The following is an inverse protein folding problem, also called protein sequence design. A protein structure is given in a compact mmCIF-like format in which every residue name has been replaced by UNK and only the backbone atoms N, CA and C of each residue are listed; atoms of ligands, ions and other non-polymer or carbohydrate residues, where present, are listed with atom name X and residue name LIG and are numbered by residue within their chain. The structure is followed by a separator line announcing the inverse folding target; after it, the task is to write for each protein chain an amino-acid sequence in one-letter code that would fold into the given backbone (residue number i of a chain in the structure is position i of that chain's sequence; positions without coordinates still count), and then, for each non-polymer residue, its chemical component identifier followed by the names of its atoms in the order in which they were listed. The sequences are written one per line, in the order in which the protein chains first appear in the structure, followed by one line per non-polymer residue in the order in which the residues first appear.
data_IF_738887543676
#
_entry.id   IF_738887543676
#
_cell.length_a   1.000
_cell.length_b   1.000
_cell.length_c   1.000
_cell.angle_alpha   90.00
_cell.angle_beta   90.00
_cell.angle_gamma   90.00
#
_symmetry.space_group_name_H-M   'P 1'
#
loop_
_entity.id
_entity.type
_entity.pdbx_description
1 polymer ?
#
# COMPACT_ATOMS: atom_id res chain seq x y z
N UNK A 1 38.02 -35.87 0.18
CA UNK A 1 38.71 -35.04 1.42
C UNK A 1 37.23 -33.93 1.83
N UNK A 2 37.08 -34.86 2.70
CA UNK A 2 36.64 -34.44 4.19
C UNK A 2 36.73 -32.85 4.92
N UNK A 3 35.70 -32.07 5.24
CA UNK A 3 35.53 -31.55 5.95
C UNK A 3 33.92 -31.09 6.40
N UNK A 4 33.16 -31.65 7.15
CA UNK A 4 32.92 -31.26 8.61
C UNK A 4 32.18 -30.12 8.71
N UNK A 5 31.02 -30.37 8.98
CA UNK A 5 29.49 -29.91 9.96
C UNK A 5 30.48 -29.45 11.35
N UNK A 6 29.44 -28.24 11.59
CA UNK A 6 29.43 -27.55 13.13
C UNK A 6 27.83 -26.97 13.07
N UNK A 7 26.95 -27.66 13.85
CA UNK A 7 25.78 -27.73 14.39
C UNK A 7 26.31 -26.83 15.70
N UNK A 8 25.44 -26.09 15.68
CA UNK A 8 25.40 -25.04 17.21
C UNK A 8 24.13 -25.20 17.76
N UNK A 9 23.39 -25.79 18.31
CA UNK A 9 22.68 -26.01 19.30
C UNK A 9 22.66 -24.78 20.30
N UNK A 10 22.03 -24.94 20.90
CA UNK A 10 21.03 -24.36 22.73
C UNK A 10 21.06 -22.80 22.63
N UNK A 11 19.78 -22.51 23.06
CA UNK A 11 19.66 -21.96 24.49
C UNK A 11 18.02 -22.33 25.08
N UNK A 12 17.74 -23.00 25.55
CA UNK A 12 16.43 -23.52 26.60
C UNK A 12 16.61 -22.70 27.54
N UNK A 13 15.69 -21.29 27.68
CA UNK A 13 15.55 -20.58 28.74
C UNK A 13 14.32 -21.23 29.64
N UNK A 14 14.10 -21.57 30.36
CA UNK A 14 13.14 -21.99 31.50
C UNK A 14 12.87 -20.95 32.23
N UNK A 15 11.40 -20.13 32.31
CA UNK A 15 11.33 -19.18 33.01
C UNK A 15 10.04 -19.59 34.72
N UNK A 16 10.53 -19.71 35.10
CA UNK A 16 9.84 -19.82 36.57
C UNK A 16 8.28 -19.43 36.93
N UNK A 17 7.83 -20.14 37.07
CA UNK A 17 6.23 -19.78 37.94
C UNK A 17 6.33 -19.74 38.94
N UNK A 18 6.37 -18.10 39.53
CA UNK A 18 6.55 -17.69 40.95
C UNK A 18 4.66 -17.50 41.60
N UNK A 19 4.73 -18.56 42.01
CA UNK A 19 3.30 -18.51 42.23
C UNK A 19 3.13 -17.54 43.96
N UNK A 20 2.82 -16.60 44.06
CA UNK A 20 2.46 -16.20 45.18
C UNK A 20 1.01 -16.52 45.96
N UNK A 21 1.28 -17.31 46.75
CA UNK A 21 -0.02 -17.30 47.58
C UNK A 21 0.10 -16.17 48.88
N UNK A 22 -1.21 -15.47 49.40
CA UNK A 22 -1.37 -14.59 50.16
C UNK A 22 -2.40 -14.50 50.41
N UNK A 23 -2.77 -15.47 51.84
CA UNK A 23 -3.48 -15.85 52.49
C UNK A 23 -3.82 -14.64 53.35
N UNK A 24 -4.85 -13.81 53.38
CA UNK A 24 -4.72 -13.11 54.64
C UNK A 24 -6.87 -12.56 54.64
N UNK A 25 -7.07 -12.79 55.91
CA UNK A 25 -8.66 -12.49 56.43
C UNK A 25 -9.16 -11.34 56.53
N UNK A 26 -10.51 -10.97 56.42
CA UNK A 26 -11.42 -10.28 56.85
C UNK A 26 -11.70 -8.86 56.71
N UNK A 27 -12.88 -8.24 55.91
CA UNK A 27 -13.45 -7.61 56.47
C UNK A 27 -14.36 -7.56 55.64
N UNK A 28 -15.95 -7.71 56.06
CA UNK A 28 -17.48 -7.28 55.07
C UNK A 28 -17.86 -5.93 55.07
N UNK A 29 -17.67 -5.30 54.00
CA UNK A 29 -18.43 -3.79 53.94
C UNK A 29 -19.29 -4.21 52.55
N UNK A 30 -20.54 -4.19 52.71
CA UNK A 30 -21.46 -4.30 51.65
C UNK A 30 -21.81 -3.06 51.84
N UNK A 31 -21.32 -2.15 50.25
CA UNK A 31 -21.96 -1.18 49.70
C UNK A 31 -22.43 -1.27 48.53
N UNK A 32 -23.79 -1.69 48.43
CA UNK A 32 -24.51 -1.65 47.14
C UNK A 32 -24.65 -0.22 46.40
N UNK A 33 -23.80 -0.11 45.46
CA UNK A 33 -23.44 0.80 44.36
C UNK A 33 -24.56 0.39 43.23
N UNK A 34 -25.73 0.27 42.80
CA UNK A 34 -26.61 0.50 41.83
C UNK A 34 -25.87 1.29 40.96
N UNK A 35 -25.26 0.40 39.77
CA UNK A 35 -24.49 0.67 38.53
C UNK A 35 -25.52 0.71 37.49
N UNK A 36 -26.00 1.67 37.38
CA UNK A 36 -26.61 1.51 35.61
C UNK A 36 -26.11 1.46 34.72
N UNK A 37 -26.50 0.00 34.38
CA UNK A 37 -25.67 -0.62 33.22
C UNK A 37 -26.36 0.11 31.82
N UNK A 38 -25.59 1.84 31.52
CA UNK A 38 -25.35 2.15 30.31
C UNK A 38 -25.38 0.96 29.46
N UNK A 39 -25.99 0.57 29.05
CA UNK A 39 -25.99 0.12 27.36
C UNK A 39 -25.81 1.12 26.29
N UNK A 40 -24.44 1.17 26.10
CA UNK A 40 -24.13 1.88 24.98
C UNK A 40 -23.93 1.08 23.36
N UNK A 41 -25.60 0.91 23.15
CA UNK A 41 -25.58 0.40 22.00
C UNK A 41 -24.41 1.40 21.09
N UNK A 42 -23.21 0.71 20.75
CA UNK A 42 -22.60 0.83 19.64
C UNK A 42 -23.21 0.75 18.16
N UNK A 43 -23.44 1.31 17.54
CA UNK A 43 -24.42 0.99 15.90
C UNK A 43 -23.12 0.30 15.66
N UNK A 44 -23.67 -1.18 15.20
CA UNK A 44 -23.00 -1.60 14.19
C UNK A 44 -23.08 -1.29 12.84
N UNK A 45 -22.13 -0.40 12.76
CA UNK A 45 -22.20 0.23 11.34
C UNK A 45 -21.00 -1.61 10.36
N UNK A 46 -22.07 -1.53 9.67
CA UNK A 46 -21.46 -2.69 8.79
C UNK A 46 -20.28 -2.02 8.24
N UNK A 47 -18.89 -2.61 8.82
CA UNK A 47 -17.66 -1.89 8.45
C UNK A 47 -17.40 -2.89 6.92
N UNK A 48 -17.78 -2.50 5.82
CA UNK A 48 -17.73 -2.03 4.62
C UNK A 48 -16.16 -3.04 4.15
N UNK A 49 -15.58 -3.79 4.60
CA UNK A 49 -13.69 -4.01 4.72
C UNK A 49 -13.45 -3.52 3.32
N UNK A 50 -12.54 -2.20 3.54
CA UNK A 50 -11.75 -2.14 2.57
C UNK A 50 -11.99 -0.10 1.93
N UNK A 51 -12.69 0.94 2.43
CA UNK A 51 -13.09 1.67 1.75
C UNK A 51 -12.45 2.51 2.91
N UNK A 52 -11.09 2.86 2.97
CA UNK A 52 -10.67 4.26 3.59
C UNK A 52 -11.38 5.24 3.03
N UNK A 53 -11.13 6.46 4.08
CA UNK A 53 -11.93 7.67 3.69
C UNK A 53 -11.31 8.16 2.20
N UNK A 54 -12.32 8.83 1.29
CA UNK A 54 -11.95 9.41 0.27
C UNK A 54 -10.67 9.92 -0.19
N UNK A 55 -10.02 11.02 1.15
CA UNK A 55 -8.87 11.66 1.22
C UNK A 55 -7.66 10.48 1.42
N UNK A 56 -7.64 9.54 2.56
CA UNK A 56 -6.30 8.68 2.21
C UNK A 56 -6.06 7.93 1.79
N UNK A 57 -7.36 7.81 0.45
CA UNK A 57 -7.54 6.99 -0.73
C UNK A 57 -6.73 7.47 -1.60
N UNK A 58 -6.90 9.26 -2.04
CA UNK A 58 -6.58 9.90 -2.62
C UNK A 58 -4.71 10.24 -2.30
N UNK A 59 -4.18 10.32 -1.30
CA UNK A 59 -3.06 10.44 -1.09
C UNK A 59 -2.14 9.05 -0.93
N UNK A 60 -2.83 7.89 -1.07
CA UNK A 60 -2.12 6.52 -1.49
C UNK A 60 -2.01 7.00 -2.90
N UNK A 61 -2.60 7.15 -3.65
CA UNK A 61 -2.57 7.31 -5.60
C UNK A 61 -1.93 8.11 -5.23
N UNK A 62 -1.54 9.29 -4.86
CA UNK A 62 -0.70 10.36 -5.21
C UNK A 62 0.64 9.61 -4.70
N UNK A 63 0.96 9.05 -3.63
CA UNK A 63 2.13 8.79 -3.51
C UNK A 63 2.57 7.77 -4.28
N UNK A 64 1.80 6.92 -5.03
CA UNK A 64 2.13 5.54 -5.77
C UNK A 64 2.01 6.04 -6.99
N UNK A 65 1.83 7.18 -7.43
CA UNK A 65 1.78 7.58 -8.85
C UNK A 65 3.31 8.32 -8.91
N UNK A 66 3.60 9.26 -8.35
CA UNK A 66 5.14 10.11 -7.88
C UNK A 66 6.24 8.69 -7.91
N UNK A 67 5.95 7.82 -7.15
CA UNK A 67 6.84 6.55 -7.00
C UNK A 67 7.19 5.64 -8.40
N UNK A 68 6.10 5.70 -8.99
CA UNK A 68 5.87 4.96 -10.51
C UNK A 68 7.15 6.10 -11.78
N UNK A 69 6.13 7.48 -11.57
CA UNK A 69 7.06 8.10 -12.73
C UNK A 69 8.11 8.20 -12.35
N UNK A 70 8.71 8.41 -11.19
CA UNK A 70 10.01 8.79 -10.43
C UNK A 70 11.31 7.76 -10.63
N UNK A 71 10.75 6.08 -11.18
CA UNK A 71 10.99 5.22 -12.04
C UNK A 71 11.01 4.75 -12.97
N UNK A 72 10.10 5.63 -13.93
CA UNK A 72 10.16 5.76 -15.33
C UNK A 72 11.31 6.82 -15.65
N UNK A 73 11.17 8.04 -14.97
CA UNK A 73 12.46 8.73 -15.53
C UNK A 73 14.10 8.69 -14.98
N UNK A 74 13.91 7.32 -14.04
CA UNK A 74 15.22 7.26 -13.69
C UNK A 74 15.34 6.00 -14.72
N UNK A 75 14.52 5.48 -15.55
CA UNK A 75 14.79 4.26 -16.38
C UNK A 75 14.65 3.16 -15.69
N UNK A 76 13.97 3.13 -14.77
CA UNK A 76 13.62 2.16 -13.72
C UNK A 76 12.52 1.03 -14.34
N UNK A 77 12.43 0.46 -15.02
CA UNK A 77 11.32 -0.20 -15.95
C UNK A 77 10.81 -1.38 -14.93
N UNK A 78 11.67 -1.76 -14.57
CA UNK A 78 11.16 -2.59 -13.57
C UNK A 78 10.28 -2.07 -12.43
N UNK A 79 10.89 -1.80 -11.64
CA UNK A 79 10.23 -0.90 -10.74
C UNK A 79 8.77 -0.14 -11.15
N UNK A 80 8.98 0.61 -12.10
CA UNK A 80 7.88 1.34 -12.74
C UNK A 80 6.65 0.03 -13.38
N UNK A 81 7.04 -1.07 -13.82
CA UNK A 81 5.99 -2.30 -14.10
C UNK A 81 5.42 -3.00 -12.79
N UNK A 82 6.31 -2.52 -11.71
CA UNK A 82 5.68 -3.59 -10.52
C UNK A 82 4.40 -2.38 -9.76
N UNK A 83 4.17 -1.65 -10.50
CA UNK A 83 2.72 -0.74 -10.18
C UNK A 83 1.74 -1.04 -10.92
N UNK A 84 1.92 -1.79 -11.93
CA UNK A 84 0.70 -1.97 -12.61
C UNK A 84 -0.39 -3.23 -11.79
N UNK A 85 -1.69 -3.29 -12.11
CA UNK A 85 -2.06 -4.03 -11.56
C UNK A 85 -2.17 -5.52 -11.69
N UNK A 86 -2.60 -6.14 -10.81
CA UNK A 86 -2.41 -8.03 -11.36
C UNK A 86 -3.13 -8.00 -12.95
N UNK A 87 -4.53 -7.39 -13.25
CA UNK A 87 -5.15 -7.98 -14.34
C UNK A 87 -4.31 -6.80 -15.60
N UNK A 88 -3.61 -6.03 -15.09
CA UNK A 88 -2.34 -5.02 -16.21
C UNK A 88 -1.81 -6.43 -16.62
N UNK A 89 -1.26 -6.94 -15.76
CA UNK A 89 0.22 -7.53 -15.96
C UNK A 89 0.30 -9.22 -16.42
N UNK A 90 -1.32 -9.70 -16.30
CA UNK A 90 -1.89 -10.77 -17.36
C UNK A 90 -1.93 -10.08 -18.66
N UNK A 91 -2.09 -9.33 -19.29
CA UNK A 91 -2.00 -9.15 -20.56
C UNK A 91 -1.09 -8.30 -20.92
N UNK A 92 0.13 -7.55 -20.22
CA UNK A 92 1.03 -6.76 -20.80
C UNK A 92 2.64 -7.43 -20.04
N UNK A 93 2.92 -8.23 -20.60
CA UNK A 93 4.25 -8.87 -19.78
C UNK A 93 5.36 -7.75 -19.66
N UNK A 94 6.37 -7.75 -18.46
CA UNK A 94 7.32 -7.14 -18.66
C UNK A 94 8.03 -6.64 -19.88
N UNK A 95 8.18 -8.06 -20.83
CA UNK A 95 9.02 -7.54 -22.50
C UNK A 95 8.36 -6.72 -23.00
N UNK A 96 7.07 -6.53 -23.02
CA UNK A 96 5.86 -5.74 -23.97
C UNK A 96 6.20 -4.76 -23.42
N UNK A 97 5.58 -4.51 -22.21
CA UNK A 97 5.73 -2.99 -21.36
C UNK A 97 7.41 -2.32 -21.58
N UNK A 98 8.51 -3.00 -21.77
CA UNK A 98 9.65 -2.68 -21.73
C UNK A 98 10.20 -2.54 -23.28
N UNK A 99 9.32 -3.07 -24.26
CA UNK A 99 9.53 -2.17 -25.86
C UNK A 99 8.61 -0.77 -25.91
N UNK A 100 7.13 -0.92 -25.62
CA UNK A 100 6.54 0.37 -25.35
C UNK A 100 7.39 1.63 -25.07
N UNK A 101 7.77 1.50 -23.69
CA UNK A 101 8.56 2.50 -22.79
C UNK A 101 9.44 3.08 -22.85
N UNK A 102 10.56 2.44 -23.35
CA UNK A 102 11.88 2.25 -23.64
C UNK A 102 12.66 3.14 -24.37
N UNK A 103 11.46 3.58 -25.34
CA UNK A 103 11.86 4.77 -26.42
C UNK A 103 11.42 5.83 -26.39
N UNK A 104 10.86 6.40 -24.72
CA UNK A 104 10.73 7.65 -24.70
C UNK A 104 11.53 8.06 -23.56
N UNK A 105 12.42 9.17 -23.84
CA UNK A 105 12.99 10.01 -22.63
C UNK A 105 12.28 10.67 -21.71
N UNK A 106 11.51 10.27 -20.31
CA UNK A 106 10.42 10.92 -19.68
C UNK A 106 12.07 11.53 -19.09
N UNK A 107 11.14 13.33 -18.61
CA UNK A 107 11.65 14.02 -17.48
C UNK A 107 11.58 14.43 -16.81
N UNK A 108 9.89 14.50 -16.92
CA UNK A 108 9.23 15.17 -15.38
C UNK A 108 7.70 14.45 -15.69
N UNK A 109 6.96 14.17 -14.80
CA UNK A 109 5.93 13.96 -14.51
C UNK A 109 4.87 14.87 -13.61
N UNK A 110 4.30 15.96 -13.62
CA UNK A 110 3.45 16.89 -12.75
C UNK A 110 1.64 16.39 -12.71
N UNK A 111 1.38 16.22 -11.59
CA UNK A 111 0.14 15.86 -10.89
C UNK A 111 -0.47 17.06 -11.03
N UNK A 112 -1.61 16.91 -11.82
CA UNK A 112 -2.25 18.62 -12.14
C UNK A 112 -3.39 18.23 -11.10
N UNK A 113 -4.74 16.82 -11.64
CA UNK A 113 -5.59 16.01 -10.16
C UNK A 113 -5.77 15.05 -10.12
N UNK A 114 -5.98 14.66 -8.87
CA UNK A 114 -6.85 13.39 -8.73
C UNK A 114 -8.11 13.28 -8.47
N UNK A 115 -8.99 12.41 -9.21
CA UNK A 115 -10.25 12.71 -8.87
C UNK A 115 -11.07 11.11 -8.63
N UNK A 116 -11.08 10.68 -7.26
CA UNK A 116 -11.44 9.27 -6.59
C UNK A 116 -12.79 9.33 -6.37
N UNK A 117 -13.29 8.16 -7.12
CA UNK A 117 -14.81 7.28 -6.55
C UNK A 117 -14.70 5.97 -5.79
N UNK A 118 -15.89 5.89 -5.61
CA UNK A 118 -16.11 4.38 -4.72
C UNK A 118 -14.61 3.01 -5.33
N UNK A 119 -14.68 3.08 -6.70
CA UNK A 119 -13.88 1.69 -7.00
C UNK A 119 -12.50 2.06 -7.74
N UNK A 120 -11.84 3.71 -8.07
CA UNK A 120 -11.29 4.33 -8.87
C UNK A 120 -10.92 5.29 -8.63
N UNK A 121 -9.39 5.77 -8.93
CA UNK A 121 -9.43 7.21 -8.99
C UNK A 121 -8.39 7.24 -10.42
N UNK A 122 -8.84 8.46 -11.01
CA UNK A 122 -8.44 9.06 -12.26
C UNK A 122 -7.44 10.27 -11.73
N UNK A 123 -6.41 9.99 -12.60
CA UNK A 123 -5.12 11.19 -12.66
C UNK A 123 -4.57 11.77 -13.57
N UNK A 124 -4.94 12.94 -13.90
CA UNK A 124 -4.32 13.76 -14.65
C UNK A 124 -2.87 14.62 -14.47
N UNK A 125 -1.93 14.32 -15.31
CA UNK A 125 -0.67 14.66 -14.80
C UNK A 125 -0.37 15.42 -16.34
N UNK A 126 0.39 16.13 -16.64
CA UNK A 126 1.71 16.39 -17.64
C UNK A 126 2.59 16.05 -17.15
N UNK A 127 3.20 15.38 -18.49
CA UNK A 127 4.20 14.83 -18.78
C UNK A 127 5.03 15.53 -19.49
N UNK A 128 6.58 15.52 -19.25
CA UNK A 128 7.60 15.78 -20.37
C UNK A 128 8.45 14.64 -20.52
N UNK A 129 8.70 14.93 -22.07
CA UNK A 129 9.47 13.97 -22.26
C UNK A 129 10.12 14.36 -23.84
N UNK A 130 11.43 13.43 -23.74
CA UNK A 130 12.58 14.01 -25.19
C UNK A 130 11.79 13.10 -26.60
N UNK A 131 11.44 13.07 -27.52
CA UNK A 131 11.15 12.43 -28.46
C UNK A 131 12.08 12.44 -29.80
N UNK A 132 12.46 11.90 -30.72
CA UNK A 132 13.41 11.55 -31.15
C UNK A 132 14.33 13.41 -32.14
N UNK A 133 13.24 14.02 -32.13
CA UNK A 133 13.10 15.05 -33.19
C UNK A 133 12.96 16.55 -32.54
N UNK A 134 12.33 15.85 -31.03
CA UNK A 134 11.63 17.12 -30.38
C UNK A 134 12.19 17.18 -29.15
N UNK A 135 12.45 18.00 -27.71
CA UNK A 135 13.03 17.82 -26.51
C UNK A 135 12.17 18.10 -25.88
N UNK A 136 11.54 17.82 -24.84
CA UNK A 136 10.92 18.96 -24.03
C UNK A 136 9.46 18.73 -24.18
N UNK A 137 8.87 17.81 -24.95
CA UNK A 137 7.31 17.94 -25.27
C UNK A 137 6.65 17.49 -24.02
N UNK A 138 5.86 18.50 -24.09
CA UNK A 138 4.54 18.16 -22.91
C UNK A 138 3.30 17.95 -23.44
N UNK A 139 3.29 16.50 -22.83
CA UNK A 139 1.65 16.16 -23.23
C UNK A 139 0.56 15.78 -21.77
N UNK A 140 -0.85 16.38 -22.08
CA UNK A 140 -1.53 15.77 -21.11
C UNK A 140 -1.36 13.97 -21.03
N UNK A 141 -1.32 13.69 -19.95
CA UNK A 141 -1.77 12.14 -20.00
C UNK A 141 -3.13 11.62 -18.66
N UNK A 142 -3.77 10.63 -18.87
CA UNK A 142 -4.82 10.20 -17.98
C UNK A 142 -4.44 8.79 -17.65
N UNK A 143 -4.37 8.75 -16.31
CA UNK A 143 -4.12 7.16 -15.76
C UNK A 143 -5.38 6.75 -14.12
N UNK A 144 -5.82 5.72 -15.39
CA UNK A 144 -6.78 4.92 -13.87
C UNK A 144 -5.95 3.88 -12.99
N UNK A 145 -6.33 4.20 -11.69
CA UNK A 145 -5.81 4.21 -10.84
C UNK A 145 -6.86 3.26 -9.86
N UNK A 146 -6.72 1.66 -9.30
CA UNK A 146 -7.61 0.93 -8.59
C UNK A 146 -7.02 0.31 -7.54
N UNK A 147 -8.11 -0.21 -6.38
CA UNK A 147 -7.95 -0.51 -5.06
C UNK A 147 -8.08 -2.13 -4.96
N UNK A 148 -6.85 -2.58 -5.08
CA UNK A 148 -7.43 -4.08 -4.39
C UNK A 148 -6.50 -4.26 -3.38
N UNK A 149 -6.88 -4.79 -2.08
CA UNK A 149 -6.55 -5.01 -1.18
C UNK A 149 -5.80 -4.08 -0.17
N UNK A 150 -6.54 -3.02 0.11
CA UNK A 150 -5.81 -1.81 0.20
C UNK A 150 -4.20 -1.20 -0.33
N UNK A 151 -4.51 -1.45 -1.56
CA UNK A 151 -3.34 -1.21 -1.91
C UNK A 151 -3.44 -0.55 -3.66
N UNK A 152 -3.21 1.01 -3.81
CA UNK A 152 -3.57 1.69 -5.45
C UNK A 152 -2.81 0.67 -6.12
N UNK A 153 -3.02 0.49 -7.63
CA UNK A 153 -2.38 -0.10 -8.95
C UNK A 153 -3.31 0.63 -9.88
N UNK A 154 -2.08 0.75 -10.83
CA UNK A 154 -2.23 1.40 -12.23
C UNK A 154 -2.62 0.16 -12.95
N UNK A 155 -3.63 0.82 -13.48
CA UNK A 155 -4.71 0.04 -15.03
C UNK A 155 -4.17 0.83 -15.85
N UNK A 156 -3.10 -0.41 -16.95
CA UNK A 156 -2.35 -0.45 -18.47
C UNK A 156 -3.44 0.05 -19.07
N UNK A 157 -3.72 0.92 -19.61
CA UNK A 157 -4.71 1.01 -21.41
C UNK A 157 -3.38 0.95 -22.01
N UNK A 158 -3.64 -0.16 -23.24
CA UNK A 158 -2.50 0.17 -24.37
C UNK A 158 -3.34 1.02 -25.28
#
# INVERSE_FOLDING_TARGET
MFSTVILKQTNLGALSVAVWRQTGRLAAVWVAVLSLASCAVSPIGDEKAGSAAPDARRKAVETRVHERWDALIKGDLQGSYSYLSPASRETMSFEQYQKVTRKTGFREAKIESIDCDADACKVKLMVTYDHRLMKGVATPVEETWVFDKGTAWYVYRG
#
